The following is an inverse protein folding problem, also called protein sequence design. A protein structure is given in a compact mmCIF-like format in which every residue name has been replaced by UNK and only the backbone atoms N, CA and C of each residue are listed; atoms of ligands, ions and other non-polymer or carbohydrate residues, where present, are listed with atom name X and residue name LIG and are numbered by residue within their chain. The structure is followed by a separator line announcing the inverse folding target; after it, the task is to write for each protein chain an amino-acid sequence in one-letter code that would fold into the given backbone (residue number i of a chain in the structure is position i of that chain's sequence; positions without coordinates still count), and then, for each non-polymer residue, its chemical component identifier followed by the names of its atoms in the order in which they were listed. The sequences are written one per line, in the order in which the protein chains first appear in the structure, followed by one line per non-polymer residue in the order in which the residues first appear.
data_IF_010917738850
#
_entry.id   IF_010917738850
#
_cell.length_a   1.000
_cell.length_b   1.000
_cell.length_c   1.000
_cell.angle_alpha   90.00
_cell.angle_beta   90.00
_cell.angle_gamma   90.00
#
_symmetry.space_group_name_H-M   'P 1'
#
loop_
_entity.id
_entity.type
_entity.pdbx_description
1 polymer ?
#
# COMPACT_ATOMS: atom_id res chain seq x y z
N UNK A 1 13.17 -40.16 22.58
CA UNK A 1 14.73 -40.19 23.65
C UNK A 1 15.08 -38.64 22.79
N UNK A 2 14.63 -38.33 22.09
CA UNK A 2 15.57 -37.31 21.14
C UNK A 2 15.02 -35.96 21.51
N UNK A 3 13.60 -36.28 21.48
CA UNK A 3 12.19 -34.70 22.45
C UNK A 3 13.05 -34.61 23.59
N UNK A 4 12.99 -35.49 24.80
CA UNK A 4 13.82 -34.90 25.94
C UNK A 4 15.25 -34.37 25.54
N UNK A 5 16.24 -34.60 24.59
CA UNK A 5 17.29 -34.26 24.41
C UNK A 5 17.14 -32.66 24.26
N UNK A 6 16.14 -32.26 22.73
CA UNK A 6 15.99 -31.31 22.47
C UNK A 6 15.44 -30.35 23.57
N UNK A 7 14.74 -30.80 24.32
CA UNK A 7 14.09 -29.74 25.61
C UNK A 7 14.88 -29.67 25.84
N UNK A 8 16.01 -30.70 26.73
CA UNK A 8 17.37 -29.95 28.07
C UNK A 8 18.21 -29.24 27.20
N UNK A 9 18.45 -29.00 25.73
CA UNK A 9 18.84 -28.11 24.87
C UNK A 9 18.19 -26.85 24.83
N UNK A 10 17.15 -26.90 24.37
CA UNK A 10 16.43 -25.30 24.60
C UNK A 10 16.24 -24.82 25.80
N UNK A 11 15.72 -25.64 27.28
CA UNK A 11 16.08 -25.32 28.29
C UNK A 11 17.46 -24.77 28.68
N UNK A 12 18.50 -25.36 28.44
CA UNK A 12 19.91 -24.70 28.78
C UNK A 12 20.11 -23.41 27.67
N UNK A 13 19.37 -23.24 26.89
CA UNK A 13 19.45 -21.94 25.93
C UNK A 13 18.56 -20.60 26.69
N UNK A 14 17.93 -20.75 27.22
CA UNK A 14 16.89 -19.93 27.86
C UNK A 14 17.39 -18.69 29.04
N UNK A 15 18.44 -19.39 29.50
CA UNK A 15 19.66 -18.73 30.56
C UNK A 15 20.30 -17.94 29.92
N UNK A 16 20.46 -18.30 28.98
CA UNK A 16 21.85 -17.94 27.94
C UNK A 16 21.29 -16.43 27.28
N UNK A 17 20.08 -16.78 26.59
CA UNK A 17 19.24 -15.87 26.26
C UNK A 17 18.67 -14.56 27.14
N UNK A 18 18.25 -14.82 28.15
CA UNK A 18 17.76 -14.41 29.00
C UNK A 18 19.12 -12.96 29.50
N UNK A 19 20.13 -13.52 29.90
CA UNK A 19 21.45 -13.15 30.24
C UNK A 19 21.93 -11.95 29.19
N UNK A 20 21.74 -12.33 27.85
CA UNK A 20 21.61 -11.74 26.59
C UNK A 20 21.05 -10.63 26.64
N UNK A 21 19.96 -10.68 26.75
CA UNK A 21 19.14 -9.18 26.62
C UNK A 21 19.42 -8.44 27.42
N UNK A 22 19.45 -8.80 28.62
CA UNK A 22 20.34 -7.51 29.50
C UNK A 22 21.20 -6.72 29.17
N UNK A 23 22.59 -7.68 28.51
CA UNK A 23 23.56 -7.01 27.89
C UNK A 23 23.47 -6.02 26.62
N UNK A 24 24.54 -5.12 26.71
CA UNK A 24 24.79 -4.24 25.37
C UNK A 24 24.86 -4.88 24.14
N UNK A 25 25.00 -6.08 24.01
CA UNK A 25 25.27 -6.69 22.88
C UNK A 25 23.71 -7.39 22.20
N UNK A 26 22.80 -7.82 23.27
CA UNK A 26 21.58 -7.89 22.79
C UNK A 26 20.71 -6.86 22.22
N UNK A 27 20.82 -5.61 23.00
CA UNK A 27 19.80 -4.65 22.49
C UNK A 27 20.91 -3.87 21.32
N UNK A 28 21.99 -3.76 20.82
CA UNK A 28 22.50 -3.63 19.95
C UNK A 28 22.08 -4.39 18.63
N UNK A 29 22.13 -5.83 18.96
CA UNK A 29 21.44 -6.34 18.20
C UNK A 29 20.32 -6.08 17.81
N UNK A 30 18.93 -6.17 18.51
CA UNK A 30 18.06 -5.30 18.35
C UNK A 30 18.00 -4.15 18.06
N UNK A 31 18.95 -3.56 18.58
CA UNK A 31 18.84 -1.63 17.51
C UNK A 31 18.79 -1.86 16.32
N UNK A 32 19.97 -2.92 15.55
CA UNK A 32 19.82 -3.30 14.21
C UNK A 32 18.29 -4.20 13.47
N UNK A 33 18.07 -4.94 14.07
CA UNK A 33 17.27 -5.76 14.11
C UNK A 33 15.84 -4.88 14.14
N UNK A 34 15.78 -3.99 14.78
CA UNK A 34 14.51 -2.76 15.10
C UNK A 34 14.88 -1.71 13.54
N UNK A 35 15.87 -1.25 13.39
CA UNK A 35 16.62 -0.77 12.23
C UNK A 35 15.45 -1.01 10.95
N UNK A 36 15.41 -3.03 10.98
CA UNK A 36 14.92 -3.13 10.01
C UNK A 36 13.43 -3.66 10.30
N UNK A 37 13.19 -3.53 11.60
CA UNK A 37 11.60 -3.90 11.58
C UNK A 37 10.27 -2.98 12.36
N UNK A 38 10.95 -2.02 12.33
CA UNK A 38 9.94 -0.85 12.27
C UNK A 38 9.77 0.34 11.55
N UNK A 39 10.06 -0.26 10.52
CA UNK A 39 9.71 0.17 8.79
C UNK A 39 8.25 -1.06 8.30
N UNK A 40 7.57 -1.06 7.88
CA UNK A 40 6.66 -1.56 7.02
C UNK A 40 7.62 -2.64 5.92
N UNK A 41 7.38 -3.47 5.66
CA UNK A 41 8.32 -4.43 5.38
C UNK A 41 8.94 -3.70 4.12
N UNK A 42 9.62 -3.95 3.37
CA UNK A 42 10.60 -3.21 1.85
C UNK A 42 9.11 -3.75 0.80
N UNK A 43 8.60 -4.93 0.62
CA UNK A 43 7.59 -5.04 -0.17
C UNK A 43 6.54 -3.98 0.35
N UNK A 44 5.63 -4.02 1.88
CA UNK A 44 4.83 -3.04 1.99
C UNK A 44 5.05 -1.65 2.05
N UNK A 45 6.28 -1.09 1.68
CA UNK A 45 6.42 0.30 1.18
C UNK A 45 6.48 0.62 -0.11
N UNK A 46 6.95 -0.58 -1.27
CA UNK A 46 6.48 -0.55 -2.36
C UNK A 46 5.15 -0.88 -3.18
N UNK A 47 4.12 -1.60 -2.50
CA UNK A 47 3.06 -1.69 -2.33
C UNK A 47 2.22 -0.38 -2.11
N UNK A 48 2.31 0.02 -1.20
CA UNK A 48 2.03 1.30 -0.52
C UNK A 48 2.25 3.06 -1.63
N UNK A 49 3.71 2.43 -2.24
CA UNK A 49 3.94 3.61 -3.48
C UNK A 49 3.01 2.96 -4.64
N UNK A 50 2.79 2.08 -4.92
CA UNK A 50 2.04 1.45 -6.35
C UNK A 50 0.57 2.35 -6.29
N UNK A 51 0.37 1.72 -4.78
CA UNK A 51 -1.42 2.26 -4.12
C UNK A 51 -1.36 3.83 -4.33
N UNK A 52 -0.72 4.96 -3.98
CA UNK A 52 -0.79 5.79 -4.06
C UNK A 52 -0.46 6.74 -5.69
N UNK A 53 0.37 5.96 -6.27
CA UNK A 53 0.12 6.03 -7.95
C UNK A 53 -1.05 5.17 -8.65
N UNK A 54 -1.69 4.59 -8.24
CA UNK A 54 -2.74 3.79 -8.81
C UNK A 54 -3.85 5.04 -8.57
N UNK A 55 -4.43 5.11 -6.95
CA UNK A 55 -5.14 6.12 -6.42
C UNK A 55 -4.98 7.81 -7.60
N UNK A 56 -3.91 8.26 -7.61
CA UNK A 56 -3.74 9.15 -8.64
C UNK A 56 -4.04 9.30 -9.94
N UNK A 57 -3.82 8.36 -10.79
CA UNK A 57 -4.13 7.48 -12.02
C UNK A 57 -5.77 7.48 -12.13
N UNK A 58 -6.83 6.96 -10.95
CA UNK A 58 -7.41 6.76 -11.10
C UNK A 58 -8.60 8.47 -11.15
N UNK A 59 -7.94 8.92 -10.20
CA UNK A 59 -8.31 10.77 -10.39
C UNK A 59 -8.45 11.43 -11.36
N UNK A 60 -7.08 11.32 -12.18
CA UNK A 60 -7.07 11.57 -13.32
C UNK A 60 -7.82 10.77 -14.72
N UNK A 61 -7.94 9.63 -14.39
CA UNK A 61 -8.93 8.88 -15.44
C UNK A 61 -10.28 9.27 -15.23
N UNK A 62 -10.70 9.64 -14.10
CA UNK A 62 -12.28 10.20 -13.46
C UNK A 62 -12.33 11.71 -14.18
N UNK A 63 -11.52 12.32 -13.99
CA UNK A 63 -11.42 13.62 -14.86
C UNK A 63 -11.55 13.45 -15.99
N UNK A 64 -11.00 12.99 -16.88
CA UNK A 64 -10.78 12.89 -18.09
C UNK A 64 -12.24 12.11 -18.63
N UNK A 65 -12.66 11.36 -18.40
CA UNK A 65 -13.48 10.87 -18.69
C UNK A 65 -15.21 11.99 -18.23
N UNK A 66 -15.18 12.60 -17.14
CA UNK A 66 -16.04 13.61 -16.76
C UNK A 66 -16.09 14.69 -17.98
N UNK A 67 -14.60 15.14 -18.57
CA UNK A 67 -14.47 16.28 -19.46
C UNK A 67 -14.99 15.88 -21.14
N UNK A 68 -14.97 14.42 -21.18
CA UNK A 68 -15.29 13.72 -22.46
C UNK A 68 -16.84 13.60 -22.68
N UNK A 69 -17.45 13.25 -21.06
CA UNK A 69 -18.84 13.67 -20.95
C UNK A 69 -19.58 14.86 -21.27
N UNK A 70 -19.06 15.72 -20.76
CA UNK A 70 -19.56 17.15 -20.99
C UNK A 70 -19.02 17.68 -22.44
N UNK A 71 -18.47 16.89 -23.65
CA UNK A 71 -17.88 17.23 -24.80
C UNK A 71 -19.00 16.43 -25.24
N UNK A 72 -19.74 15.24 -25.44
CA UNK A 72 -20.48 14.46 -25.73
C UNK A 72 -21.81 15.13 -25.44
N UNK A 73 -21.96 15.44 -24.28
CA UNK A 73 -23.18 16.23 -24.35
C UNK A 73 -23.53 18.17 -24.55
N UNK A 74 -22.06 18.41 -25.04
CA UNK A 74 -22.14 19.88 -25.85
C UNK A 74 -22.41 19.27 -27.19
N UNK A 75 -21.61 18.05 -27.96
CA UNK A 75 -22.12 18.05 -29.38
C UNK A 75 -23.43 17.63 -29.30
N UNK A 76 -24.03 16.42 -28.24
CA UNK A 76 -25.91 16.12 -28.27
C UNK A 76 -26.71 17.65 -28.10
N UNK A 77 -26.66 18.56 -27.95
CA UNK A 77 -27.28 20.41 -27.82
C UNK A 77 -26.91 20.62 -29.06
N UNK A 78 -25.58 20.49 -29.56
CA UNK A 78 -25.04 20.91 -31.23
C UNK A 78 -26.35 20.21 -32.20
N UNK A 79 -26.48 19.03 -31.98
CA UNK A 79 -27.26 18.44 -32.85
C UNK A 79 -28.19 18.41 -32.63
N UNK A 80 -29.15 18.97 -31.58
CA UNK A 80 -30.97 18.80 -31.17
C UNK A 80 -30.95 20.21 -31.39
N UNK A 81 -30.47 21.31 -31.61
CA UNK A 81 -30.40 22.58 -32.10
C UNK A 81 -31.05 22.66 -33.48
N UNK A 82 -30.23 22.28 -34.57
CA UNK A 82 -30.27 22.09 -35.96
C UNK A 82 -31.99 22.29 -35.86
N UNK A 83 -32.60 20.72 -35.49
CA UNK A 83 -33.82 20.57 -35.44
C UNK A 83 -35.27 20.65 -35.29
N UNK A 84 -34.73 21.98 -34.34
CA UNK A 84 -35.66 22.73 -33.55
C UNK A 84 -36.09 24.22 -34.42
N UNK A 85 -35.43 24.30 -35.47
CA UNK A 85 -35.60 25.68 -36.22
C UNK A 85 -36.49 24.95 -37.47
N UNK A 86 -37.75 24.61 -37.31
CA UNK A 86 -39.04 24.80 -38.49
C UNK A 86 -39.64 26.08 -37.67
N UNK A 87 -39.44 27.48 -38.42
CA UNK A 87 -40.15 28.11 -38.19
C UNK A 87 -41.84 28.07 -38.30
N UNK A 88 -42.87 27.68 -37.59
CA UNK A 88 -44.29 27.68 -37.97
C UNK A 88 -44.49 29.12 -38.60
N UNK A 89 -44.76 29.31 -39.94
CA UNK A 89 -45.15 30.33 -40.20
C UNK A 89 -46.92 30.27 -40.03
#
# INVERSE_FOLDING_TARGET
MWVLAIILVVALLIPVAAILVDSPLGRSVARRMEGRTEGPPPELRDMQRKVELLESEIEDLNRSVAGMREELQFMQRLLEDPRRKKPTS
#
